data_IF_041841540379
#
_entry.id   IF_041841540379
#
_cell.length_a   1.000
_cell.length_b   1.000
_cell.length_c   1.000
_cell.angle_alpha   90.00
_cell.angle_beta   90.00
_cell.angle_gamma   90.00
#
_symmetry.space_group_name_H-M   'P 1'
#
loop_
_entity.id
_entity.type
_entity.pdbx_description
1 polymer ?
#
# COMPACT_ATOMS: atom_id res chain seq x y z
N UNK A 1 1.11 12.30 9.26
CA UNK A 1 0.04 12.19 8.49
C UNK A 1 -0.01 13.92 7.88
N UNK A 2 -0.37 13.86 6.32
CA UNK A 2 -0.84 14.91 6.19
C UNK A 2 -2.21 14.82 5.30
N UNK A 3 -3.33 15.70 5.72
CA UNK A 3 -4.21 15.93 5.10
C UNK A 3 -4.44 17.23 3.86
N UNK A 4 -5.00 16.25 3.08
CA UNK A 4 -4.84 17.26 1.80
C UNK A 4 -6.33 17.76 1.31
N UNK A 5 -6.24 18.79 0.70
CA UNK A 5 -8.12 19.33 0.08
C UNK A 5 -8.61 19.99 0.79
N UNK A 6 -9.68 20.31 0.54
CA UNK A 6 -10.99 21.05 1.09
C UNK A 6 -12.55 20.44 1.25
N UNK A 7 -12.90 20.47 1.93
CA UNK A 7 -14.48 19.80 1.95
C UNK A 7 -14.72 20.22 0.73
N UNK A 8 -15.52 19.10 -0.17
CA UNK A 8 -16.11 19.50 -1.43
C UNK A 8 -15.18 18.81 -2.48
N UNK A 9 -13.76 19.60 -2.44
CA UNK A 9 -12.79 18.68 -3.59
C UNK A 9 -12.69 17.82 -3.81
N UNK A 10 -12.53 17.17 -5.31
CA UNK A 10 -12.42 16.10 -6.39
C UNK A 10 -11.06 15.81 -6.33
N UNK A 11 -10.35 14.97 -5.52
CA UNK A 11 -8.88 14.92 -4.95
C UNK A 11 -8.09 14.05 -6.54
N UNK A 12 -6.97 14.03 -7.01
CA UNK A 12 -6.22 13.37 -7.92
C UNK A 12 -5.02 13.02 -7.14
N UNK A 13 -5.06 12.06 -7.44
CA UNK A 13 -3.47 11.34 -6.16
C UNK A 13 -2.78 10.87 -7.81
N UNK A 14 -1.38 10.96 -8.52
CA UNK A 14 -0.87 10.73 -9.20
C UNK A 14 0.59 9.86 -8.53
N UNK A 15 0.47 8.52 -8.61
CA UNK A 15 2.00 8.43 -7.31
C UNK A 15 2.62 6.89 -8.54
N UNK A 16 3.34 6.38 -8.03
CA UNK A 16 4.96 6.05 -8.78
C UNK A 16 5.94 5.38 -7.88
N UNK A 17 6.07 3.75 -7.99
CA UNK A 17 7.18 2.74 -7.33
C UNK A 17 8.19 2.91 -8.56
N UNK A 18 9.42 3.03 -7.70
CA UNK A 18 10.28 2.42 -8.31
C UNK A 18 10.21 1.60 -9.08
N UNK A 19 10.57 2.13 -10.52
CA UNK A 19 10.92 0.76 -12.06
C UNK A 19 9.59 0.83 -12.41
N UNK A 20 8.56 1.84 -12.26
CA UNK A 20 7.52 1.79 -12.90
C UNK A 20 7.87 2.90 -14.43
N UNK A 21 7.28 2.86 -15.37
CA UNK A 21 7.32 3.46 -16.74
C UNK A 21 6.20 4.67 -16.46
N UNK A 22 5.22 4.38 -15.85
CA UNK A 22 4.24 5.61 -16.00
C UNK A 22 3.69 5.85 -14.51
N UNK A 23 3.02 6.82 -14.12
CA UNK A 23 2.13 7.56 -13.20
C UNK A 23 1.12 6.40 -13.17
N UNK A 24 0.58 6.27 -11.76
CA UNK A 24 -0.71 5.33 -11.60
C UNK A 24 -1.35 6.27 -11.31
N UNK A 25 -2.93 6.21 -10.94
CA UNK A 25 -4.07 7.78 -11.03
C UNK A 25 -5.12 6.75 -10.23
N UNK A 26 -5.39 7.61 -9.09
CA UNK A 26 -6.60 7.15 -8.28
C UNK A 26 -7.59 8.34 -8.06
N UNK A 27 -8.62 8.20 -8.09
CA UNK A 27 -9.11 9.94 -8.26
C UNK A 27 -10.53 9.73 -7.26
N UNK A 28 -10.43 10.55 -6.34
CA UNK A 28 -11.83 10.40 -5.26
C UNK A 28 -12.65 11.16 -5.38
N UNK A 29 -13.80 11.03 -4.98
CA UNK A 29 -14.94 11.98 -4.83
C UNK A 29 -15.20 12.59 -3.39
N UNK A 30 -14.12 11.94 -2.34
CA UNK A 30 -14.26 12.74 -0.97
C UNK A 30 -13.18 13.42 -0.75
N UNK A 31 -13.14 13.97 -0.18
CA UNK A 31 -12.21 15.23 0.61
C UNK A 31 -12.86 15.95 1.75
N UNK A 32 -11.83 16.29 3.09
CA UNK A 32 -10.27 15.96 2.48
C UNK A 32 -9.73 14.76 2.80
N UNK A 33 -8.31 14.18 2.10
CA UNK A 33 -8.17 13.24 2.47
C UNK A 33 -7.03 12.86 3.35
N UNK A 34 -6.33 12.04 3.17
CA UNK A 34 -5.28 11.42 4.16
C UNK A 34 -4.63 10.77 3.25
N UNK A 35 -3.19 10.71 2.79
CA UNK A 35 -2.01 10.56 1.89
C UNK A 35 -1.36 9.32 2.94
N UNK A 36 -0.97 8.27 3.04
CA UNK A 36 -0.34 7.40 4.18
C UNK A 36 0.88 6.59 3.02
N UNK A 37 2.27 7.13 3.16
CA UNK A 37 3.13 6.14 2.73
C UNK A 37 3.70 5.44 4.02
N UNK A 38 4.11 4.25 3.48
CA UNK A 38 5.11 3.57 4.69
C UNK A 38 5.88 2.77 3.31
N UNK A 39 7.16 2.34 4.61
CA UNK A 39 8.38 1.89 4.01
C UNK A 39 8.29 0.16 3.91
N UNK A 40 7.35 -0.51 4.49
CA UNK A 40 6.70 -1.46 4.28
C UNK A 40 5.66 -1.95 3.17
N UNK A 41 5.10 -3.10 3.14
CA UNK A 41 3.80 -3.68 2.48
C UNK A 41 2.81 -3.30 3.58
N UNK A 42 1.52 -2.94 2.50
CA UNK A 42 0.35 -2.91 3.32
C UNK A 42 0.03 -3.68 4.24
N UNK A 43 0.24 -4.80 4.82
CA UNK A 43 -0.02 -6.21 5.93
C UNK A 43 0.60 -6.37 6.36
N UNK A 44 2.14 -5.58 6.47
CA UNK A 44 3.03 -6.29 7.47
C UNK A 44 2.48 -6.28 8.48
N UNK A 45 3.37 -7.26 9.09
CA UNK A 45 3.19 -7.14 10.52
C UNK A 45 4.19 -6.47 12.02
N UNK A 46 4.37 -6.36 12.42
CA UNK A 46 5.78 -5.57 13.53
C UNK A 46 7.11 -6.71 13.38
N UNK A 47 6.56 -7.88 12.91
CA UNK A 47 7.88 -8.56 12.53
C UNK A 47 8.48 -8.18 11.42
N UNK A 48 7.97 -7.39 10.20
CA UNK A 48 8.65 -7.40 8.97
C UNK A 48 10.19 -6.87 9.45
N UNK A 49 10.90 -7.16 8.46
CA UNK A 49 12.13 -7.21 8.15
C UNK A 49 12.57 -7.22 6.86
N UNK A 50 13.36 -6.06 6.22
CA UNK A 50 13.80 -5.51 5.21
C UNK A 50 14.95 -6.57 4.64
N UNK A 51 15.72 -7.05 5.48
CA UNK A 51 16.79 -7.95 5.07
C UNK A 51 16.44 -9.30 5.11
N UNK A 52 14.90 -9.29 5.77
CA UNK A 52 14.45 -10.69 6.48
C UNK A 52 15.41 -11.17 7.11
N UNK A 53 14.76 -12.46 7.83
CA UNK A 53 15.05 -13.35 8.95
C UNK A 53 14.79 -15.17 8.24
N UNK A 54 15.72 -15.92 9.77
CA UNK A 54 14.97 -17.33 9.51
C UNK A 54 14.20 -17.79 10.80
N UNK A 55 12.90 -18.47 10.21
CA UNK A 55 12.04 -19.03 11.35
C UNK A 55 12.43 -20.38 11.24
N UNK A 56 12.19 -21.23 12.28
CA UNK A 56 11.88 -22.27 12.45
C UNK A 56 10.41 -23.37 12.83
N UNK A 57 9.13 -23.38 11.85
CA UNK A 57 7.96 -23.46 11.75
C UNK A 57 7.43 -24.85 12.71
N UNK A 58 8.93 -25.40 13.18
CA UNK A 58 8.65 -26.90 13.93
C UNK A 58 10.03 -26.86 15.02
N UNK A 59 9.96 -26.23 15.64
CA UNK A 59 11.00 -26.06 17.02
C UNK A 59 11.21 -27.20 17.97
N UNK A 60 10.29 -28.60 17.69
CA UNK A 60 10.21 -29.68 18.70
C UNK A 60 10.96 -30.62 18.10
N UNK A 61 11.03 -30.35 16.56
CA UNK A 61 11.92 -31.79 15.51
C UNK A 61 13.60 -31.51 15.98
N UNK A 62 14.17 -32.66 16.12
CA UNK A 62 15.44 -32.72 16.29
C UNK A 62 16.28 -31.85 15.02
N UNK A 63 15.79 -31.72 14.24
CA UNK A 63 16.51 -30.73 13.07
C UNK A 63 15.39 -29.24 12.60
N UNK A 64 16.43 -28.16 12.80
CA UNK A 64 16.03 -27.19 12.76
C UNK A 64 15.57 -26.77 11.23
N UNK A 65 14.54 -26.74 10.64
CA UNK A 65 14.24 -26.33 9.48
C UNK A 65 13.82 -25.14 9.09
N UNK A 66 15.03 -24.13 9.19
CA UNK A 66 14.88 -22.74 8.81
C UNK A 66 14.61 -21.93 7.29
N UNK A 67 13.64 -21.37 7.81
CA UNK A 67 12.81 -20.81 6.06
C UNK A 67 12.85 -19.65 6.28
N UNK A 68 13.69 -18.74 5.47
CA UNK A 68 13.61 -17.53 5.40
C UNK A 68 12.82 -16.70 4.86
N UNK A 69 12.04 -15.65 5.41
CA UNK A 69 11.04 -14.76 5.44
C UNK A 69 11.59 -13.82 5.56
N UNK A 70 10.55 -12.63 4.79
CA UNK A 70 10.86 -10.78 5.23
C UNK A 70 9.54 -10.88 6.49
N UNK A 71 8.72 -11.75 6.68
CA UNK A 71 7.76 -11.20 7.56
C UNK A 71 6.53 -12.60 8.28
N UNK A 72 5.88 -13.13 9.32
CA UNK A 72 5.36 -13.45 9.74
C UNK A 72 4.34 -12.85 10.70
N UNK A 73 3.42 -13.91 10.97
CA UNK A 73 2.10 -13.66 10.76
C UNK A 73 1.11 -14.71 12.07
N UNK A 74 0.78 -14.80 12.96
CA UNK A 74 0.37 -16.12 13.85
C UNK A 74 -0.99 -15.66 13.92
N UNK A 75 -1.82 -16.86 13.50
CA UNK A 75 -3.00 -16.79 13.34
C UNK A 75 -3.74 -18.34 14.32
N UNK A 76 -4.65 -17.80 14.93
CA UNK A 76 -5.87 -19.23 15.08
C UNK A 76 -7.28 -19.75 14.24
N UNK A 77 -6.87 -20.74 14.10
CA UNK A 77 -8.51 -21.58 13.63
C UNK A 77 -8.75 -22.11 14.27
N UNK A 78 -10.22 -21.61 14.82
CA UNK A 78 -11.50 -22.43 15.44
C UNK A 78 -11.78 -23.75 14.88
N UNK A 79 -11.57 -24.69 16.25
CA UNK A 79 -11.77 -26.40 16.07
C UNK A 79 -12.71 -26.73 14.64
N UNK A 80 -13.46 -26.47 14.13
CA UNK A 80 -14.45 -26.73 13.16
C UNK A 80 -14.04 -26.55 11.88
N UNK A 81 -12.85 -25.32 11.61
CA UNK A 81 -11.81 -25.13 10.17
C UNK A 81 -10.78 -26.15 10.38
N UNK A 82 -10.42 -26.55 10.81
CA UNK A 82 -9.33 -27.15 11.15
C UNK A 82 -9.05 -28.54 11.15
N UNK A 83 -9.62 -29.34 10.13
CA UNK A 83 -9.68 -30.65 10.28
C UNK A 83 -8.52 -31.47 8.87
N UNK A 84 -7.82 -29.93 8.50
CA UNK A 84 -6.60 -30.20 7.41
C UNK A 84 -5.04 -29.74 7.67
N UNK A 85 -4.79 -29.48 9.01
CA UNK A 85 -3.32 -29.04 9.35
C UNK A 85 -3.32 -29.94 10.67
N UNK A 86 -2.23 -31.42 10.35
CA UNK A 86 -1.61 -31.88 11.11
C UNK A 86 -1.40 -31.74 12.77
N UNK A 87 -2.83 -31.90 13.46
CA UNK A 87 -3.17 -31.61 14.76
C UNK A 87 -2.44 -30.70 15.33
N UNK A 88 -2.88 -29.14 14.77
CA UNK A 88 -2.60 -27.97 15.44
C UNK A 88 -3.74 -27.15 14.91
N UNK A 89 -4.28 -26.26 15.71
CA UNK A 89 -5.18 -25.06 15.54
C UNK A 89 -4.58 -23.93 15.04
N UNK A 90 -2.86 -23.52 15.89
CA UNK A 90 -2.07 -22.52 15.47
C UNK A 90 -1.45 -22.70 13.93
N UNK A 91 -1.22 -21.75 13.56
CA UNK A 91 -0.99 -21.49 12.32
C UNK A 91 0.21 -20.52 12.08
N UNK A 92 0.98 -20.08 11.02
CA UNK A 92 2.21 -19.32 10.55
C UNK A 92 1.65 -18.99 9.24
N UNK A 93 1.44 -17.66 8.90
CA UNK A 93 1.49 -17.16 7.43
C UNK A 93 3.08 -16.48 7.15
N UNK A 94 3.37 -16.71 6.07
CA UNK A 94 4.84 -15.79 6.21
C UNK A 94 4.52 -14.96 5.14
N UNK A 95 5.69 -14.20 4.64
CA UNK A 95 6.26 -13.45 3.32
C UNK A 95 7.48 -13.61 2.80
N UNK A 96 7.73 -14.52 2.27
CA UNK A 96 8.75 -14.89 1.63
C UNK A 96 10.00 -14.22 0.97
N UNK A 97 10.95 -14.50 0.95
CA UNK A 97 11.60 -13.71 0.94
C UNK A 97 11.90 -12.63 -0.91
N UNK A 98 10.71 -13.24 -1.69
CA UNK A 98 10.69 -12.75 -2.86
C UNK A 98 9.20 -11.95 -2.96
N UNK A 99 8.29 -12.49 -1.70
CA UNK A 99 6.67 -12.06 -1.29
C UNK A 99 6.59 -10.77 -1.25
N UNK A 100 5.37 -10.21 -1.59
CA UNK A 100 5.08 -9.01 -1.31
C UNK A 100 4.25 -8.64 -0.60
N UNK A 101 3.52 -9.63 -0.11
CA UNK A 101 2.64 -9.64 1.25
C UNK A 101 2.04 -10.91 1.70
N UNK A 102 1.29 -10.95 2.70
CA UNK A 102 0.69 -12.43 2.70
C UNK A 102 -0.23 -12.67 1.90
N UNK A 103 -0.61 -13.93 1.44
CA UNK A 103 -1.76 -14.04 1.04
C UNK A 103 -2.61 -13.54 1.27
N UNK A 104 -4.19 -13.58 0.44
CA UNK A 104 -5.09 -12.94 0.69
C UNK A 104 -5.55 -14.76 1.26
N UNK A 105 -6.05 -15.09 2.47
CA UNK A 105 -6.59 -16.51 2.80
C UNK A 105 -8.01 -16.10 2.05
N UNK A 106 -7.90 -16.37 0.60
CA UNK A 106 -9.12 -16.59 0.10
C UNK A 106 -10.78 -17.15 1.20
N UNK A 107 -12.07 -16.46 1.08
CA UNK A 107 -13.16 -16.92 2.49
C UNK A 107 -13.05 -18.02 1.95
N UNK A 108 -12.52 -18.89 3.09
CA UNK A 108 -11.89 -20.94 3.04
C UNK A 108 -13.33 -21.09 3.19
N UNK A 109 -14.25 -21.53 2.22
CA UNK A 109 -15.29 -22.55 1.69
C UNK A 109 -14.91 -23.90 0.82
N UNK A 110 -13.33 -23.28 0.38
CA UNK A 110 -12.84 -24.48 -0.01
C UNK A 110 -11.31 -24.19 0.88
N UNK A 111 -11.38 -25.96 1.02
CA UNK A 111 -9.21 -26.51 1.66
C UNK A 111 -8.61 -25.54 1.33
N UNK A 112 -7.85 -24.74 2.47
CA UNK A 112 -7.60 -23.99 3.55
C UNK A 112 -5.54 -24.58 2.60
N UNK A 113 -5.56 -25.68 1.71
CA UNK A 113 -4.38 -25.66 1.72
C UNK A 113 -4.45 -25.18 0.06
N UNK A 114 -5.01 -24.91 -0.82
CA UNK A 114 -4.82 -24.26 -2.34
C UNK A 114 -5.37 -23.23 -2.65
N UNK A 115 -4.57 -21.88 -1.36
CA UNK A 115 -4.90 -20.71 -1.84
C UNK A 115 -3.25 -20.28 -2.27
N UNK A 116 -3.95 -20.46 -3.61
CA UNK A 116 -2.09 -20.01 -4.91
C UNK A 116 -1.49 -18.75 -4.52
N UNK A 117 -0.72 -18.84 -5.07
CA UNK A 117 0.91 -18.06 -5.24
C UNK A 117 1.47 -17.45 -3.76
N UNK A 118 2.74 -17.64 -3.44
CA UNK A 118 4.25 -16.68 -2.81
C UNK A 118 3.68 -16.94 -1.50
N UNK A 119 2.90 -17.87 -0.75
CA UNK A 119 3.13 -17.87 0.89
C UNK A 119 2.69 -19.15 0.96
N UNK A 120 3.76 -19.00 1.65
CA UNK A 120 3.81 -20.94 2.86
C UNK A 120 3.09 -20.83 3.61
N UNK A 121 1.30 -21.06 4.03
CA UNK A 121 1.16 -21.30 5.38
C UNK A 121 1.20 -22.89 6.18
N UNK A 122 1.85 -22.62 6.82
CA UNK A 122 2.12 -23.97 7.49
C UNK A 122 1.97 -24.25 9.08
N UNK A 123 1.37 -25.50 9.38
CA UNK A 123 0.80 -25.62 10.66
C UNK A 123 1.95 -25.46 11.55
N UNK A 124 2.19 -25.09 12.59
CA UNK A 124 3.36 -25.03 13.49
C UNK A 124 2.90 -26.33 14.84
N UNK A 125 4.20 -26.90 14.47
CA UNK A 125 3.55 -28.23 15.64
C UNK A 125 3.61 -27.63 17.55
N UNK A 126 2.90 -27.28 18.08
CA UNK A 126 2.87 -27.33 19.11
C UNK A 126 3.78 -26.29 19.98
N UNK A 127 4.04 -25.26 19.14
CA UNK A 127 4.73 -24.14 19.73
C UNK A 127 4.61 -22.93 18.73
N UNK A 128 5.55 -21.79 19.38
CA UNK A 128 5.91 -20.42 18.98
C UNK A 128 7.06 -20.95 17.75
N UNK A 129 7.19 -20.31 16.88
CA UNK A 129 8.47 -20.66 16.22
C UNK A 129 9.48 -19.72 16.70
N UNK A 130 10.87 -20.60 16.60
CA UNK A 130 11.97 -19.70 16.74
C UNK A 130 12.37 -18.72 15.34
N UNK A 131 12.95 -17.51 15.97
CA UNK A 131 13.23 -16.53 14.75
C UNK A 131 15.07 -16.74 14.98
N UNK A 132 15.36 -16.44 13.99
CA UNK A 132 16.95 -15.90 13.79
C UNK A 132 17.06 -14.77 12.87
N UNK A 133 17.24 -13.79 14.17
CA UNK A 133 17.60 -12.40 12.45
C UNK A 133 19.04 -12.51 12.40
N UNK A 134 20.26 -13.52 12.52
CA UNK A 134 21.13 -13.76 11.66
C UNK A 134 21.67 -14.35 10.25
N UNK A 135 20.21 -14.87 9.92
CA UNK A 135 20.16 -15.81 8.95
C UNK A 135 18.78 -14.78 8.15
N UNK A 136 19.69 -13.79 6.91
CA UNK A 136 19.16 -13.09 5.93
C UNK A 136 18.85 -13.39 4.50
N UNK A 137 17.50 -13.05 4.09
CA UNK A 137 17.18 -13.19 2.88
C UNK A 137 18.49 -13.34 1.53
N UNK A 138 18.45 -14.13 1.18
CA UNK A 138 20.02 -14.46 -0.35
C UNK A 138 19.69 -13.51 -1.54
N UNK A 139 18.28 -12.73 -1.39
CA UNK A 139 18.10 -11.74 -2.40
C UNK A 139 16.78 -10.05 -2.04
N UNK A 140 17.80 -9.70 -0.95
CA UNK A 140 16.54 -8.29 -0.72
C UNK A 140 17.01 -7.46 -1.38
N UNK A 141 17.17 -7.69 -2.98
CA UNK A 141 17.31 -6.84 -3.89
C UNK A 141 16.43 -5.44 -4.16
N UNK A 142 15.47 -5.00 -3.49
CA UNK A 142 13.85 -4.51 -3.57
C UNK A 142 13.35 -4.08 -2.51
N UNK A 143 13.15 -3.05 -1.65
CA UNK A 143 12.64 -2.70 -0.64
C UNK A 143 11.50 -2.23 -1.20
N UNK A 144 10.46 -2.61 -0.17
CA UNK A 144 8.87 -2.14 -0.44
C UNK A 144 8.03 -1.19 -0.26
N UNK A 145 7.44 -0.55 -0.63
CA UNK A 145 6.89 0.83 0.09
C UNK A 145 5.35 0.49 -0.56
N UNK A 146 4.50 1.14 0.37
CA UNK A 146 2.83 0.83 0.35
C UNK A 146 2.24 2.46 0.19
N UNK A 147 1.17 2.28 -0.34
CA UNK A 147 0.44 3.51 -0.31
C UNK A 147 -0.63 3.42 0.03
N UNK A 148 -1.85 4.49 0.97
CA UNK A 148 -2.72 4.36 1.69
C UNK A 148 -3.41 5.59 1.15
N UNK A 149 -4.54 5.91 1.11
CA UNK A 149 -5.65 6.59 1.21
C UNK A 149 -6.59 7.15 1.27
N UNK A 150 -6.88 7.69 2.60
CA UNK A 150 -7.89 7.36 3.43
C UNK A 150 -8.98 8.70 3.12
N UNK A 151 -10.66 8.33 3.47
CA UNK A 151 -11.26 9.63 4.10
C UNK A 151 -12.38 9.07 5.21
N UNK A 152 -12.20 9.92 6.85
CA UNK A 152 -12.65 10.03 7.56
C UNK A 152 -12.00 8.65 8.30
N UNK A 153 -10.97 8.16 8.43
CA UNK A 153 -10.02 6.82 9.03
C UNK A 153 -10.56 5.58 7.66
N UNK A 154 -11.81 5.74 6.83
CA UNK A 154 -11.57 5.05 5.79
C UNK A 154 -10.59 4.51 4.85
N UNK A 155 -10.51 2.96 4.44
CA UNK A 155 -9.49 3.41 3.42
C UNK A 155 -9.76 3.17 2.16
N UNK A 156 -9.97 3.94 1.30
CA UNK A 156 -10.30 4.27 -0.17
C UNK A 156 -9.60 3.54 -0.98
N UNK A 157 -8.55 3.60 -1.03
CA UNK A 157 -7.41 2.99 -1.72
C UNK A 157 -6.06 2.52 -1.33
N UNK A 158 -5.50 1.35 -1.72
CA UNK A 158 -4.40 0.70 -1.19
C UNK A 158 -3.69 0.31 -2.39
N UNK A 159 -2.06 0.74 -2.52
CA UNK A 159 -1.08 0.06 -3.49
C UNK A 159 0.16 -0.28 -2.94
N UNK A 160 0.86 -0.77 -3.78
CA UNK A 160 2.16 -1.24 -3.03
C UNK A 160 3.50 -1.67 -3.90
N UNK A 161 4.69 -1.19 -4.08
CA UNK A 161 5.18 -1.46 -4.63
C UNK A 161 7.01 -1.05 -4.66
N UNK A 162 7.73 -1.39 -5.66
CA UNK A 162 9.28 -1.32 -5.01
C UNK A 162 9.40 0.34 -4.58
N UNK A 163 10.46 0.49 -3.38
CA UNK A 163 10.73 1.96 -3.07
C UNK A 163 11.31 2.70 -3.70
N UNK A 164 11.40 4.31 -3.65
CA UNK A 164 10.68 4.90 -3.02
C UNK A 164 9.49 4.77 -3.60
N UNK A 165 7.97 5.07 -2.96
CA UNK A 165 6.99 5.91 -3.68
C UNK A 165 7.02 7.25 -3.62
N UNK A 166 6.63 7.84 -5.02
CA UNK A 166 6.65 8.93 -5.11
C UNK A 166 5.39 9.34 -5.39
N UNK A 167 4.73 10.95 -4.88
CA UNK A 167 3.06 10.79 -5.23
C UNK A 167 2.82 12.43 -4.87
N UNK A 168 1.76 12.85 -5.97
CA UNK A 168 1.32 14.36 -5.94
C UNK A 168 -0.67 13.96 -6.15
N UNK A 169 -0.53 15.15 -5.19
CA UNK A 169 -2.28 15.31 -4.82
C UNK A 169 -2.69 16.91 -5.40
N UNK A 170 -3.69 16.59 -6.17
CA UNK A 170 -4.52 17.49 -7.29
C UNK A 170 -6.03 17.80 -6.63
N UNK A 171 -6.36 18.76 -5.77
CA UNK A 171 -7.15 18.89 -5.07
C UNK A 171 -8.52 19.79 -5.86
N UNK A 172 -8.04 20.26 -6.90
CA UNK A 172 -8.98 20.77 -8.10
C UNK A 172 -9.29 19.94 -9.22
N UNK A 173 -10.64 20.49 -9.98
CA UNK A 173 -9.98 20.28 -11.82
C UNK A 173 -8.74 20.77 -12.58
N UNK A 174 -8.87 21.79 -11.96
CA UNK A 174 -7.66 22.04 -13.03
C UNK A 174 -6.18 22.10 -12.02
N UNK A 175 -5.00 21.79 -12.87
CA UNK A 175 -3.99 21.67 -12.60
C UNK A 175 -2.97 22.53 -11.49
N UNK A 176 -2.61 21.97 -10.90
CA UNK A 176 -1.51 23.51 -10.09
C UNK A 176 -1.02 24.26 -10.60
N UNK A 177 -1.12 25.57 -10.14
CA UNK A 177 -0.49 26.98 -11.07
C UNK A 177 -1.85 27.30 -12.09
N UNK A 178 -3.40 26.89 -12.51
CA UNK A 178 -4.32 27.02 -13.18
C UNK A 178 -5.48 27.25 -12.05
N UNK A 179 -6.64 28.19 -12.72
CA UNK A 179 -7.56 28.12 -11.99
C UNK A 179 -8.61 27.96 -12.75
N UNK A 180 -9.81 27.31 -11.81
CA UNK A 180 -10.79 26.81 -12.67
C UNK A 180 -12.11 28.15 -13.76
N UNK A 181 -12.53 27.85 -14.53
CA UNK A 181 -13.01 29.19 -14.98
C UNK A 181 -14.33 28.40 -15.84
N UNK A 182 -15.47 29.00 -15.10
CA UNK A 182 -16.71 28.56 -16.25
C UNK A 182 -16.93 29.21 -16.84
N UNK A 183 -17.70 28.47 -18.13
CA UNK A 183 -18.26 28.92 -19.34
C UNK A 183 -19.51 28.56 -19.50
N UNK A 184 -20.88 29.49 -20.06
CA UNK A 184 -21.94 29.38 -20.73
C UNK A 184 -21.45 28.57 -21.70
N UNK A 185 -20.86 28.38 -22.46
CA UNK A 185 -20.51 27.62 -23.68
C UNK A 185 -19.54 26.49 -23.45
N UNK A 186 -19.62 25.57 -24.39
CA UNK A 186 -18.73 24.40 -24.49
C UNK A 186 -17.07 24.75 -24.53
N UNK A 187 -16.38 24.19 -23.46
CA UNK A 187 -16.56 22.80 -22.69
C UNK A 187 -17.25 23.09 -21.12
N UNK A 188 -17.99 24.51 -21.27
CA UNK A 188 -18.81 24.53 -19.78
C UNK A 188 -17.75 25.08 -18.63
N UNK A 189 -16.49 24.83 -18.92
CA UNK A 189 -15.26 24.85 -17.82
C UNK A 189 -13.80 25.14 -18.93
N UNK A 190 -13.18 25.78 -18.35
CA UNK A 190 -11.43 25.66 -19.14
C UNK A 190 -10.84 25.86 -17.89
N UNK A 191 -9.71 25.50 -17.41
CA UNK A 191 -8.36 25.95 -17.01
C UNK A 191 -7.84 26.98 -17.12
N UNK A 192 -7.49 28.01 -16.77
CA UNK A 192 -6.52 28.97 -17.01
C UNK A 192 -5.62 29.62 -15.86
N UNK A 193 -4.20 29.73 -16.89
CA UNK A 193 -3.04 29.48 -16.62
C UNK A 193 -3.08 30.70 -15.29
N UNK A 194 -2.66 30.81 -14.44
CA UNK A 194 -2.88 32.04 -12.70
C UNK A 194 -1.87 32.90 -13.56
N UNK A 195 -0.55 32.93 -14.06
CA UNK A 195 0.59 33.39 -14.25
C UNK A 195 0.13 34.30 -15.79
N UNK A 196 -0.78 33.74 -16.69
CA UNK A 196 -1.10 34.63 -17.99
C UNK A 196 -2.49 35.24 -17.68
N UNK A 197 -3.17 34.79 -16.83
CA UNK A 197 -4.31 35.67 -16.10
C UNK A 197 -3.68 36.86 -15.48
N UNK A 198 -2.60 36.71 -14.10
CA UNK A 198 -2.05 37.87 -13.54
C UNK A 198 -1.57 38.49 -13.98
N UNK A 199 -0.77 38.70 -15.46
CA UNK A 199 -0.36 39.33 -16.66
C UNK A 199 -1.36 40.37 -17.12
N UNK A 200 -2.37 39.64 -17.41
CA UNK A 200 -3.61 40.19 -18.11
C UNK A 200 -3.68 41.38 -17.22
N UNK A 201 -4.11 40.70 -15.89
CA UNK A 201 -4.60 41.59 -14.80
C UNK A 201 -3.55 43.37 -14.59
N UNK A 202 -2.14 42.77 -14.62
CA UNK A 202 -1.12 43.76 -14.81
C UNK A 202 -1.09 44.80 -16.08
N UNK A 203 -1.41 44.08 -16.99
CA UNK A 203 -1.28 45.11 -18.42
C UNK A 203 -2.98 45.61 -18.35
N UNK A 204 -4.13 45.27 -17.96
CA UNK A 204 -5.29 46.13 -17.58
C UNK A 204 -5.19 47.36 -16.63
N UNK A 205 -4.49 47.11 -15.57
CA UNK A 205 -4.26 48.07 -14.64
C UNK A 205 -3.58 48.66 -14.40
N UNK A 206 -2.53 48.45 -15.83
CA UNK A 206 -1.91 50.15 -15.90
C UNK A 206 -2.11 50.87 -16.82
N UNK A 207 -3.06 50.41 -17.95
CA UNK A 207 -3.97 51.11 -18.98
C UNK A 207 -5.45 52.00 -18.14
N UNK A 208 -5.89 51.10 -17.20
CA UNK A 208 -7.37 51.83 -16.53
C UNK A 208 -6.88 52.84 -15.39
N UNK A 209 -5.43 52.53 -14.71
CA UNK A 209 -4.99 54.12 -13.74
C UNK A 209 -4.21 54.90 -13.98
N UNK A 210 -4.25 55.56 -15.09
CA UNK A 210 -4.08 56.47 -15.71
C UNK A 210 -5.61 57.73 -16.31
#
# INVERSE_FOLDING_TARGET
>A
MTTYCNQGDSPIIKYKFQGDTKDRTFRSKYAPIEVITRETPINSSDDYREDGYAIDPFPGNSSRNWATVRDHKYFFIPGDRWQGFNGSPHQVAIVGCNGTGFAKVADCGAHPAYAYCDCLVTSVAGGVPLVNTSIICPSSKNKRCSIEIKYNGIILFQDQGNSPVNYSVQCGKCPDSQHECESKVYPYYCCNSCAETANKINNLASKVGK
#
